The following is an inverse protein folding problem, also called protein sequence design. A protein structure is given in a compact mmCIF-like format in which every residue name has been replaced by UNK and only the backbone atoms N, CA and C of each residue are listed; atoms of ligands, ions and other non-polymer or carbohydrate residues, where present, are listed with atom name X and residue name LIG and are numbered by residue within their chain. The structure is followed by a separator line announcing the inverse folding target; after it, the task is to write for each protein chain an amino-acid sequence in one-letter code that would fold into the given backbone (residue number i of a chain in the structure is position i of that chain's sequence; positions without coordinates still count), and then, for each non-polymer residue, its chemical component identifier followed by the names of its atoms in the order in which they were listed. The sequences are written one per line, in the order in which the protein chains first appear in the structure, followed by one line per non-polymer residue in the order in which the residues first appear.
data_IF_053885880907
#
_entry.id   IF_053885880907
#
_cell.length_a   1.000
_cell.length_b   1.000
_cell.length_c   1.000
_cell.angle_alpha   90.00
_cell.angle_beta   90.00
_cell.angle_gamma   90.00
#
_symmetry.space_group_name_H-M   'P 1'
#
loop_
_entity.id
_entity.type
_entity.pdbx_description
1 polymer ?
#
# COMPACT_ATOMS: atom_id res chain seq x y z
N UNK A 1 3.26 25.90 54.36
CA UNK A 1 2.83 26.18 52.79
C UNK A 1 3.37 25.19 52.50
N UNK A 2 3.20 23.50 51.97
CA UNK A 2 3.68 22.40 52.25
C UNK A 2 3.59 22.40 50.69
N UNK A 3 5.50 22.46 50.03
CA UNK A 3 5.77 22.64 49.33
C UNK A 3 5.49 21.17 48.41
N UNK A 4 5.54 20.43 49.06
CA UNK A 4 5.39 18.82 48.52
C UNK A 4 4.02 18.36 48.17
N UNK A 5 3.07 19.12 48.21
CA UNK A 5 1.59 19.00 47.19
C UNK A 5 1.58 19.45 45.67
N UNK A 6 2.69 20.63 45.48
CA UNK A 6 3.03 20.73 43.90
C UNK A 6 3.39 19.59 43.05
N UNK A 7 4.17 18.64 43.69
CA UNK A 7 4.79 17.31 43.39
C UNK A 7 3.90 15.95 42.69
N UNK A 8 2.80 16.81 43.19
CA UNK A 8 1.70 15.44 42.58
C UNK A 8 1.52 14.96 41.15
N UNK A 9 1.02 16.62 40.60
CA UNK A 9 0.78 16.43 39.55
C UNK A 9 1.38 16.34 38.53
N UNK A 10 3.05 16.58 38.85
CA UNK A 10 3.84 16.22 37.98
C UNK A 10 4.22 14.81 37.98
N UNK A 11 4.13 14.10 39.43
CA UNK A 11 4.42 12.45 39.39
C UNK A 11 3.21 12.03 38.82
N UNK A 12 1.73 12.56 38.36
CA UNK A 12 1.22 11.86 37.97
C UNK A 12 1.42 11.59 35.86
N UNK A 13 1.57 13.06 36.03
CA UNK A 13 1.79 13.36 34.49
C UNK A 13 3.28 12.20 34.26
N UNK A 14 4.20 11.99 35.14
CA UNK A 14 4.73 10.96 34.45
C UNK A 14 4.81 9.57 34.23
N UNK A 15 3.66 9.23 35.46
CA UNK A 15 3.23 8.00 35.57
C UNK A 15 2.20 7.63 34.37
N UNK A 16 1.20 8.74 33.90
CA UNK A 16 0.39 8.88 33.22
C UNK A 16 0.93 8.37 31.66
N UNK A 17 2.17 8.59 31.23
CA UNK A 17 3.57 8.92 30.38
C UNK A 17 3.49 7.41 30.42
N UNK A 18 4.22 7.07 31.37
CA UNK A 18 4.97 5.55 31.94
C UNK A 18 3.88 4.66 31.41
N UNK A 19 2.81 4.63 32.15
CA UNK A 19 1.86 3.24 32.17
C UNK A 19 1.49 3.72 30.11
N UNK A 20 1.00 4.35 29.69
CA UNK A 20 1.05 4.44 28.24
C UNK A 20 2.16 3.94 26.99
N UNK A 21 3.61 4.14 27.95
CA UNK A 21 4.51 3.70 27.23
C UNK A 21 5.00 2.28 27.37
N UNK A 22 4.51 1.59 28.56
CA UNK A 22 4.30 0.10 28.65
C UNK A 22 3.30 -0.80 28.49
N UNK A 23 1.99 0.10 28.09
CA UNK A 23 1.02 -0.76 27.62
C UNK A 23 0.73 -0.57 26.19
N UNK A 24 1.73 0.39 25.05
CA UNK A 24 2.04 0.24 23.84
C UNK A 24 2.53 -1.28 23.78
N UNK A 25 4.16 -0.85 24.45
CA UNK A 25 4.74 -2.35 24.39
C UNK A 25 4.14 -4.06 24.56
N UNK A 26 3.10 -3.71 25.59
CA UNK A 26 2.51 -4.73 25.60
C UNK A 26 1.01 -5.30 24.28
N UNK A 27 0.98 -4.03 23.67
CA UNK A 27 0.17 -4.11 22.89
C UNK A 27 0.91 -4.63 21.87
N UNK A 28 1.88 -4.42 21.38
CA UNK A 28 2.85 -4.56 19.91
C UNK A 28 3.38 -6.17 20.37
N UNK A 29 3.84 -6.35 21.70
CA UNK A 29 4.41 -7.33 21.43
C UNK A 29 4.19 -8.61 21.75
N UNK A 30 2.66 -8.78 22.59
CA UNK A 30 2.01 -9.69 23.14
C UNK A 30 0.41 -9.57 22.66
N UNK A 31 -0.44 -8.34 22.61
CA UNK A 31 -1.73 -8.57 21.74
C UNK A 31 -1.71 -8.83 21.06
N UNK A 32 -1.22 -8.18 19.60
CA UNK A 32 -1.40 -7.89 18.41
C UNK A 32 -0.79 -9.60 17.68
N UNK A 33 0.41 -9.73 18.68
CA UNK A 33 0.52 -11.48 17.64
C UNK A 33 -0.12 -11.90 17.85
N UNK A 34 -0.64 -12.12 19.09
CA UNK A 34 -1.63 -13.66 19.74
C UNK A 34 -2.70 -13.63 18.83
N UNK A 35 -3.34 -12.41 18.27
CA UNK A 35 -4.72 -11.94 17.40
C UNK A 35 -4.04 -11.57 15.74
N UNK A 36 -2.89 -12.23 15.65
CA UNK A 36 -2.48 -11.87 13.84
C UNK A 36 -2.92 -12.30 13.19
N UNK A 37 -3.29 -13.56 13.53
CA UNK A 37 -3.83 -14.42 12.50
C UNK A 37 -5.28 -13.96 12.11
N UNK A 38 -6.11 -13.69 13.20
CA UNK A 38 -7.39 -13.48 12.78
C UNK A 38 -7.37 -11.87 12.22
N UNK A 39 -6.77 -11.02 12.38
CA UNK A 39 -6.50 -9.22 11.67
C UNK A 39 -6.04 -9.88 10.32
N UNK A 40 -5.27 -10.59 10.06
CA UNK A 40 -4.50 -11.58 8.79
C UNK A 40 -5.74 -11.45 7.69
N UNK A 41 -7.06 -12.24 8.22
CA UNK A 41 -8.06 -13.18 7.62
C UNK A 41 -9.05 -11.56 7.65
N UNK A 42 -9.33 -11.19 8.58
CA UNK A 42 -9.82 -9.69 8.57
C UNK A 42 -9.54 -8.59 6.89
N UNK A 43 -7.91 -8.43 7.36
CA UNK A 43 -7.14 -7.41 6.47
C UNK A 43 -7.42 -8.44 5.06
N UNK A 44 -7.29 -9.77 4.79
CA UNK A 44 -7.35 -10.42 3.57
C UNK A 44 -8.81 -10.48 2.88
N UNK A 45 -10.37 -10.58 3.71
CA UNK A 45 -11.03 -10.48 3.21
C UNK A 45 -11.35 -8.72 3.07
N UNK A 46 -11.26 -7.69 3.78
CA UNK A 46 -11.25 -6.51 3.18
C UNK A 46 -10.59 -6.16 2.06
N UNK A 47 -9.32 -6.50 1.40
CA UNK A 47 -8.66 -6.08 0.63
C UNK A 47 -8.71 -6.70 -0.73
N UNK A 48 -9.53 -7.92 -0.81
CA UNK A 48 -10.70 -8.79 -1.55
C UNK A 48 -11.50 -8.03 -1.83
N UNK A 49 -12.33 -7.46 -1.22
CA UNK A 49 -13.57 -6.97 -0.97
C UNK A 49 -13.09 -5.49 -2.15
N UNK A 50 -12.29 -4.56 -1.70
CA UNK A 50 -11.92 -3.38 -2.26
C UNK A 50 -11.15 -3.55 -3.40
N UNK A 51 -10.24 -4.51 -3.54
CA UNK A 51 -9.33 -4.87 -4.89
C UNK A 51 -9.80 -6.18 -5.15
N UNK A 52 -10.93 -5.89 -6.03
CA UNK A 52 -11.56 -7.42 -7.19
C UNK A 52 -11.44 -6.96 -8.46
N UNK A 53 -10.49 -8.31 -8.54
CA UNK A 53 -9.37 -8.49 -10.03
C UNK A 53 -11.06 -8.01 -11.14
N UNK A 54 -11.83 -8.15 -11.35
CA UNK A 54 -12.85 -7.18 -12.21
C UNK A 54 -12.81 -5.79 -12.70
N UNK A 55 -12.28 -5.07 -11.09
CA UNK A 55 -12.24 -3.97 -11.54
C UNK A 55 -10.82 -3.25 -12.24
N UNK A 56 -9.55 -4.71 -12.10
CA UNK A 56 -8.23 -4.77 -12.26
C UNK A 56 -8.15 -4.53 -13.54
N UNK A 57 -9.06 -5.69 -14.20
CA UNK A 57 -8.98 -6.47 -15.14
C UNK A 57 -9.65 -5.34 -16.25
N UNK A 58 -10.62 -4.59 -15.75
CA UNK A 58 -11.35 -3.75 -16.58
C UNK A 58 -10.56 -2.17 -17.01
N UNK A 59 -9.86 -2.05 -16.14
CA UNK A 59 -8.48 -0.87 -15.72
C UNK A 59 -7.61 -1.31 -16.73
N UNK A 60 -6.83 -2.51 -16.73
CA UNK A 60 -6.13 -2.80 -17.38
C UNK A 60 -5.84 -2.55 -18.89
N UNK A 61 -7.07 -3.46 -19.35
CA UNK A 61 -7.99 -3.41 -20.82
C UNK A 61 -8.50 -2.09 -21.04
N UNK A 62 -8.67 -0.85 -20.58
CA UNK A 62 -9.46 0.22 -20.78
C UNK A 62 -8.64 1.13 -22.00
N UNK A 63 -9.45 0.95 -23.17
CA UNK A 63 -8.89 1.67 -23.99
C UNK A 63 -8.23 2.88 -24.63
N UNK A 64 -8.59 3.68 -23.31
CA UNK A 64 -7.32 5.18 -22.80
C UNK A 64 -6.22 4.65 -22.51
N UNK A 65 -5.92 3.54 -21.81
CA UNK A 65 -4.48 2.80 -21.12
C UNK A 65 -3.81 2.14 -22.42
N UNK A 66 -4.05 2.18 -23.58
CA UNK A 66 -3.84 1.03 -24.29
C UNK A 66 -3.22 2.51 -25.36
N UNK A 67 -4.41 3.19 -25.83
CA UNK A 67 -3.98 4.50 -26.69
C UNK A 67 -3.03 4.99 -25.61
N UNK A 68 -2.07 4.80 -24.67
CA UNK A 68 -1.38 5.55 -24.01
C UNK A 68 0.23 5.13 -24.67
N UNK A 69 0.01 3.51 -24.46
CA UNK A 69 1.17 2.98 -24.84
C UNK A 69 1.40 2.83 -26.47
N UNK A 70 0.74 2.75 -27.24
CA UNK A 70 0.36 3.27 -29.12
C UNK A 70 1.38 3.91 -29.55
N UNK A 71 1.73 5.36 -28.98
CA UNK A 71 3.56 5.63 -29.71
C UNK A 71 4.31 4.99 -29.44
N UNK A 72 4.85 4.32 -28.48
CA UNK A 72 5.75 3.54 -28.20
C UNK A 72 5.48 2.09 -28.98
N UNK A 73 4.59 1.47 -29.71
CA UNK A 73 4.80 0.29 -30.50
C UNK A 73 4.89 1.03 -32.04
N UNK A 74 4.25 2.15 -31.88
CA UNK A 74 4.57 2.99 -33.23
C UNK A 74 5.93 2.76 -33.56
N UNK A 75 6.48 3.84 -32.64
CA UNK A 75 8.28 3.80 -32.98
C UNK A 75 8.70 2.43 -32.85
N UNK A 76 8.57 1.70 -32.12
CA UNK A 76 9.18 0.29 -32.95
C UNK A 76 8.91 -0.66 -34.02
N UNK A 77 7.42 -0.79 -34.22
CA UNK A 77 7.08 -1.00 -35.92
C UNK A 77 7.83 -0.15 -36.75
N UNK A 78 8.16 1.38 -36.78
CA UNK A 78 8.80 2.00 -38.07
C UNK A 78 10.21 1.67 -37.59
N UNK A 79 10.84 1.20 -36.56
CA UNK A 79 12.33 0.98 -36.65
C UNK A 79 12.56 -0.23 -36.82
N UNK A 80 11.51 -1.15 -36.85
CA UNK A 80 11.54 -2.56 -36.80
C UNK A 80 11.52 -2.71 -38.69
N UNK A 81 10.28 -1.62 -39.15
CA UNK A 81 10.13 -1.90 -40.76
C UNK A 81 11.38 -1.48 -41.55
N UNK A 82 12.07 -0.41 -40.65
CA UNK A 82 12.89 0.49 -41.36
C UNK A 82 14.76 0.29 -41.10
N UNK A 83 15.15 -0.16 -40.00
CA UNK A 83 16.26 -0.80 -39.67
C UNK A 83 16.47 -2.39 -39.57
N UNK A 84 15.62 -2.97 -38.62
CA UNK A 84 15.69 -4.45 -38.49
C UNK A 84 15.54 -5.39 -40.21
N UNK A 85 13.98 -4.49 -40.28
CA UNK A 85 13.68 -5.90 -41.45
C UNK A 85 14.80 -5.66 -42.79
N UNK A 86 15.82 -4.91 -42.77
CA UNK A 86 16.73 -4.72 -43.70
C UNK A 86 17.97 -5.46 -43.57
N UNK A 87 17.89 -5.28 -42.16
CA UNK A 87 19.12 -6.35 -41.50
C UNK A 87 18.92 -7.54 -41.57
N UNK A 88 17.93 -7.83 -41.13
CA UNK A 88 17.36 -9.87 -41.07
C UNK A 88 17.11 -10.39 -42.44
N UNK A 89 16.08 -9.59 -43.27
CA UNK A 89 15.96 -9.98 -44.42
C UNK A 89 16.26 -8.70 -45.85
N UNK A 90 17.38 -8.93 -46.04
CA UNK A 90 18.13 -7.91 -47.07
C UNK A 90 17.11 -7.58 -48.48
N UNK A 91 17.10 -8.55 -48.86
CA UNK A 91 16.16 -9.36 -50.23
C UNK A 91 14.64 -8.59 -50.17
N UNK A 92 14.28 -8.79 -48.76
CA UNK A 92 13.07 -7.98 -48.67
C UNK A 92 12.70 -6.47 -48.65
N UNK A 93 13.69 -6.34 -47.45
CA UNK A 93 14.13 -4.38 -47.44
C UNK A 93 14.78 -3.91 -48.97
N UNK A 94 15.31 -4.65 -49.92
CA UNK A 94 15.07 -3.45 -50.98
C UNK A 94 14.05 -3.58 -52.09
N UNK A 95 12.77 -4.27 -51.54
CA UNK A 95 12.15 -4.49 -52.83
C UNK A 95 10.71 -3.42 -51.57
N UNK A 96 10.96 -2.94 -50.24
CA UNK A 96 10.08 -2.29 -49.61
C UNK A 96 10.49 -1.03 -49.84
N UNK A 97 10.03 0.34 -50.27
CA UNK A 97 10.03 1.69 -50.34
C UNK A 97 8.89 1.91 -49.45
N UNK A 98 9.51 3.49 -49.13
CA UNK A 98 8.61 4.05 -47.89
C UNK A 98 7.05 4.27 -48.11
N UNK A 99 6.26 4.22 -49.28
CA UNK A 99 5.00 3.54 -49.24
C UNK A 99 4.54 2.66 -48.64
N UNK A 100 5.21 1.21 -49.53
CA UNK A 100 5.04 0.20 -48.48
C UNK A 100 5.40 -0.21 -46.81
N UNK A 101 6.28 0.61 -46.50
CA UNK A 101 6.26 1.23 -44.85
C UNK A 101 5.43 1.51 -43.92
N UNK A 102 4.68 2.37 -45.10
CA UNK A 102 3.66 2.80 -44.44
C UNK A 102 2.45 2.35 -44.19
N UNK A 103 2.45 1.95 -45.16
CA UNK A 103 0.98 0.75 -45.57
C UNK A 103 1.50 -0.74 -44.46
N UNK A 104 2.12 -1.27 -44.24
CA UNK A 104 2.30 -2.19 -43.45
C UNK A 104 2.40 -1.31 -41.89
N UNK A 105 3.03 -0.66 -41.62
CA UNK A 105 3.16 0.51 -40.07
C UNK A 105 1.38 0.12 -39.85
N UNK A 106 0.60 0.80 -40.79
CA UNK A 106 -0.74 0.75 -40.35
C UNK A 106 -1.43 -0.35 -40.34
N UNK A 107 -1.13 -1.01 -40.90
CA UNK A 107 -2.10 -2.50 -40.78
C UNK A 107 -1.50 -3.13 -39.32
N UNK A 108 -0.20 -3.44 -39.34
CA UNK A 108 0.32 -3.62 -37.91
C UNK A 108 -0.43 -3.35 -36.89
N UNK A 109 -0.23 -1.59 -37.20
CA UNK A 109 -0.70 -1.08 -35.98
C UNK A 109 -1.74 -1.36 -35.62
N UNK A 110 -3.08 -1.58 -36.42
CA UNK A 110 -4.71 -1.78 -36.29
C UNK A 110 -4.69 -3.03 -36.01
N UNK A 111 -3.79 -3.86 -36.73
CA UNK A 111 -3.91 -5.27 -35.77
C UNK A 111 -3.36 -5.43 -34.31
N UNK A 112 -2.46 -4.54 -34.01
CA UNK A 112 -2.04 -4.23 -32.30
C UNK A 112 -3.05 -4.02 -31.95
N UNK A 113 -4.06 -2.53 -32.09
CA UNK A 113 -4.86 -2.32 -31.53
C UNK A 113 -6.39 -3.14 -31.14
N UNK A 114 -6.66 -3.96 -31.84
CA UNK A 114 -7.80 -5.13 -32.48
C UNK A 114 -6.73 -5.86 -30.84
N UNK A 115 -5.86 -7.02 -31.25
CA UNK A 115 -5.56 -7.94 -30.62
C UNK A 115 -4.39 -7.44 -29.00
N UNK A 116 -4.61 -6.33 -28.50
CA UNK A 116 -3.63 -5.81 -27.47
C UNK A 116 -4.71 -6.52 -26.19
N UNK A 117 -5.57 -5.58 -26.62
CA UNK A 117 -6.91 -5.45 -25.27
C UNK A 117 -6.85 -7.51 -24.84
N UNK A 118 -7.20 -8.26 -25.98
CA UNK A 118 -7.47 -9.61 -25.86
C UNK A 118 -6.24 -10.14 -25.11
N UNK A 119 -5.12 -10.07 -25.43
CA UNK A 119 -4.31 -10.45 -24.41
C UNK A 119 -4.06 -10.13 -23.16
N UNK A 120 -4.28 -8.73 -23.12
CA UNK A 120 -4.24 -8.46 -22.02
C UNK A 120 -5.57 -8.86 -20.90
N UNK A 121 -6.75 -9.52 -21.27
CA UNK A 121 -7.28 -9.68 -20.85
C UNK A 121 -7.05 -11.08 -20.52
N UNK A 122 -6.52 -12.07 -21.51
CA UNK A 122 -6.56 -12.81 -21.45
C UNK A 122 -5.22 -13.29 -19.98
N UNK A 123 -4.51 -12.27 -20.29
CA UNK A 123 -3.15 -12.32 -19.08
C UNK A 123 -3.83 -11.91 -18.04
N UNK A 124 -4.60 -11.03 -17.39
CA UNK A 124 -5.52 -10.42 -16.50
C UNK A 124 -6.19 -12.09 -15.75
N UNK A 125 -6.85 -12.37 -16.73
CA UNK A 125 -7.48 -13.87 -16.13
C UNK A 125 -6.48 -14.62 -15.77
N UNK A 126 -5.32 -15.24 -16.52
CA UNK A 126 -4.15 -15.74 -15.74
C UNK A 126 -3.97 -15.89 -14.54
N UNK A 127 -3.29 -14.34 -14.02
CA UNK A 127 -3.14 -13.48 -12.82
C UNK A 127 -4.10 -14.08 -11.89
N UNK A 128 -5.83 -13.74 -11.86
CA UNK A 128 -6.74 -13.93 -11.07
C UNK A 128 -6.65 -15.23 -10.10
N UNK A 129 -6.38 -16.26 -11.54
CA UNK A 129 -6.67 -18.02 -10.99
C UNK A 129 -5.83 -18.00 -9.95
N UNK A 130 -4.08 -17.52 -10.54
CA UNK A 130 -2.63 -17.81 -9.71
C UNK A 130 -2.51 -17.01 -8.54
N UNK A 131 -3.23 -16.31 -8.42
CA UNK A 131 -3.42 -15.19 -7.39
C UNK A 131 -3.99 -15.08 -6.31
N UNK A 132 -4.13 -15.57 -5.37
CA UNK A 132 -4.64 -15.60 -3.85
C UNK A 132 -4.39 -14.63 -3.19
N UNK A 133 -5.08 -13.49 -3.41
CA UNK A 133 -4.69 -12.24 -2.88
C UNK A 133 -5.18 -12.32 -0.85
N UNK A 134 -6.46 -13.25 -0.56
CA UNK A 134 -6.43 -13.22 0.32
C UNK A 134 -5.41 -14.24 1.38
N UNK A 135 -4.99 -15.16 0.57
CA UNK A 135 -3.86 -16.19 1.00
C UNK A 135 -2.57 -15.52 1.11
N UNK A 136 -1.99 -14.29 -0.27
CA UNK A 136 -0.92 -13.54 -0.29
C UNK A 136 -1.04 -12.90 1.04
N UNK A 137 -1.92 -11.78 1.52
CA UNK A 137 -1.87 -10.80 2.11
C UNK A 137 -2.01 -11.44 3.83
N UNK A 138 -2.52 -12.67 3.96
CA UNK A 138 -2.66 -13.63 5.24
C UNK A 138 -0.88 -13.70 5.22
N UNK A 139 -0.02 -13.80 4.64
CA UNK A 139 1.02 -14.60 4.39
C UNK A 139 1.85 -13.58 4.84
N UNK A 140 1.50 -12.23 4.54
CA UNK A 140 2.29 -10.81 4.47
C UNK A 140 2.18 -10.79 5.90
N UNK A 141 0.91 -10.30 6.55
CA UNK A 141 0.55 -10.21 7.37
C UNK A 141 0.97 -11.00 9.08
N UNK A 142 0.80 -12.03 8.38
CA UNK A 142 1.63 -12.58 9.73
C UNK A 142 3.36 -12.89 9.79
N UNK A 143 3.84 -12.27 8.71
CA UNK A 143 5.64 -12.76 8.11
C UNK A 143 5.86 -11.50 9.21
N UNK A 144 5.27 -10.10 9.23
CA UNK A 144 5.30 -9.12 9.78
C UNK A 144 6.43 -9.26 11.25
N UNK A 145 7.91 -8.67 11.21
CA UNK A 145 8.04 -8.73 13.04
C UNK A 145 7.58 -8.07 13.80
N UNK A 146 7.33 -8.43 15.04
CA UNK A 146 7.26 -7.20 15.93
C UNK A 146 7.71 -6.22 16.44
N UNK A 147 8.86 -5.51 15.69
CA UNK A 147 9.70 -4.63 15.70
C UNK A 147 9.95 -3.77 14.40
N UNK A 148 8.82 -4.36 13.06
CA UNK A 148 8.37 -3.71 12.07
C UNK A 148 7.17 -3.31 12.43
N UNK A 149 6.04 -4.07 13.21
CA UNK A 149 4.83 -3.52 13.82
C UNK A 149 5.35 -2.15 14.54
N UNK A 150 5.78 -2.49 15.43
CA UNK A 150 6.24 -1.02 16.20
C UNK A 150 6.47 0.41 15.74
N UNK A 151 7.36 -0.23 14.67
CA UNK A 151 8.40 0.89 14.34
C UNK A 151 6.97 1.76 13.55
N UNK A 152 6.00 1.01 12.73
CA UNK A 152 4.54 1.48 11.69
C UNK A 152 3.66 1.92 13.17
N UNK A 153 3.77 1.28 13.75
CA UNK A 153 2.48 1.74 14.89
C UNK A 153 3.18 3.10 15.81
N UNK A 154 4.40 2.98 15.84
CA UNK A 154 5.32 4.87 16.57
C UNK A 154 4.68 6.30 16.25
N UNK A 155 3.99 6.04 15.29
CA UNK A 155 3.01 7.37 15.55
C UNK A 155 2.06 7.58 16.19
N UNK A 156 1.37 6.75 16.41
CA UNK A 156 0.05 6.08 17.08
C UNK A 156 0.04 5.89 18.51
N UNK A 157 1.31 5.16 18.92
CA UNK A 157 1.76 5.15 20.13
C UNK A 157 2.05 6.22 20.54
N UNK A 158 2.67 7.50 20.11
CA UNK A 158 3.28 8.52 20.36
C UNK A 158 2.06 9.52 20.81
N UNK A 159 1.00 9.81 20.11
CA UNK A 159 -0.17 10.27 20.64
C UNK A 159 -0.86 9.59 21.57
N UNK A 160 -1.03 8.38 21.58
CA UNK A 160 -1.67 7.80 23.19
C UNK A 160 -0.69 8.26 23.97
N UNK A 161 0.77 7.96 23.94
CA UNK A 161 1.50 8.33 25.08
C UNK A 161 1.44 10.04 25.43
N UNK A 162 1.37 10.75 25.01
CA UNK A 162 0.83 12.25 24.92
C UNK A 162 -0.26 12.23 25.72
N UNK A 163 -1.64 11.77 24.97
CA UNK A 163 -2.60 11.55 25.85
C UNK A 163 -2.46 11.08 26.90
N UNK A 164 -2.10 9.90 27.54
CA UNK A 164 -2.02 9.77 28.99
C UNK A 164 -1.01 10.21 29.28
N UNK A 165 0.29 11.09 29.27
CA UNK A 165 0.70 12.15 30.20
C UNK A 165 -0.68 13.27 30.10
N UNK A 166 -1.03 13.68 29.29
CA UNK A 166 -2.25 14.51 29.28
C UNK A 166 -3.29 14.44 30.91
N UNK A 167 -3.82 13.29 30.36
CA UNK A 167 -4.81 12.58 31.32
C UNK A 167 -4.11 12.36 32.77
N UNK A 168 -2.70 11.56 33.23
CA UNK A 168 -1.94 11.92 33.97
C UNK A 168 -2.11 13.63 35.13
N UNK A 169 -1.13 14.30 33.77
CA UNK A 169 -1.73 15.62 34.49
C UNK A 169 -2.49 16.38 35.22
N UNK A 170 -4.14 15.79 34.29
CA UNK A 170 -5.16 15.94 34.85
C UNK A 170 -6.10 15.88 36.05
N UNK A 171 -5.43 14.30 36.15
CA UNK A 171 -5.95 13.38 37.61
C UNK A 171 -5.17 14.36 38.38
N UNK A 172 -3.89 14.91 38.24
CA UNK A 172 -2.86 15.04 39.34
C UNK A 172 -3.53 16.54 39.88
N UNK A 173 -3.81 17.21 38.85
CA UNK A 173 -4.51 18.58 38.81
C UNK A 173 -5.39 18.57 39.95
N UNK A 174 -6.29 17.61 40.03
CA UNK A 174 -7.81 17.37 40.09
C UNK A 174 -7.40 16.80 41.80
N UNK A 175 -6.39 15.99 41.98
CA UNK A 175 -6.20 15.46 43.17
C UNK A 175 -5.60 16.64 44.32
N UNK A 176 -4.92 17.60 43.24
CA UNK A 176 -4.03 18.63 44.40
C UNK A 176 -5.39 19.60 45.02
N UNK A 177 -6.18 20.21 44.11
CA UNK A 177 -7.15 20.64 44.20
C UNK A 177 -7.75 20.21 45.42
N UNK A 178 -8.38 18.60 44.71
CA UNK A 178 -9.53 18.51 46.36
C UNK A 178 -8.44 18.06 47.67
N UNK A 179 -7.27 17.86 47.72
CA UNK A 179 -6.05 18.27 48.50
C UNK A 179 -6.24 19.14 49.16
N UNK A 180 -5.89 20.82 48.41
CA UNK A 180 -6.02 22.05 48.92
C UNK A 180 -7.59 22.36 49.48
N UNK A 181 -8.67 21.94 49.20
CA UNK A 181 -9.86 21.89 49.54
C UNK A 181 -10.24 21.28 51.09
N UNK A 182 -9.57 19.88 51.06
CA UNK A 182 -10.10 19.44 52.42
C UNK A 182 -9.03 19.82 53.59
N UNK A 183 -7.80 20.33 52.86
CA UNK A 183 -7.05 20.98 53.74
C UNK A 183 -6.91 22.44 54.63
N UNK A 184 -7.96 23.24 54.24
CA UNK A 184 -8.26 24.53 54.42
C UNK A 184 -9.48 24.20 55.37
#
# INVERSE_FOLDING_TARGET
MNYWSLIIPILSLALGWFLSHVAGKILVYRVIPSRQQRLAEMIGKAVKAEFSFDGLEKKITDPSNIKSVMPLVESHVDDFLRHKLKEKMPVVGMFIGDKTIQSLKEVFLKEIEELFPQVLQKFAGEIRDRLDIEAEVKNRVTSVSASRMEKSLEPVLGYYRAAGAIIGFAIGSINLLIFYILNK
#
